data_IF_037667312836
#
_entry.id   IF_037667312836
#
_cell.length_a   1.000
_cell.length_b   1.000
_cell.length_c   1.000
_cell.angle_alpha   90.00
_cell.angle_beta   90.00
_cell.angle_gamma   90.00
#
_symmetry.space_group_name_H-M   'P 1'
#
loop_
_entity.id
_entity.type
_entity.pdbx_description
1 polymer ?
#
# COMPACT_ATOMS: atom_id res chain seq x y z
N UNK A 1 28.39 19.31 8.54
CA UNK A 1 26.97 18.33 8.11
C UNK A 1 26.52 18.26 6.88
N UNK A 2 26.19 17.88 5.96
CA UNK A 2 24.76 17.72 4.74
C UNK A 2 24.15 17.17 5.55
N UNK A 3 22.24 17.33 4.51
CA UNK A 3 21.54 16.61 4.99
C UNK A 3 21.45 15.31 5.11
N UNK A 4 22.12 14.87 3.69
CA UNK A 4 22.16 12.73 3.68
C UNK A 4 23.46 12.40 4.70
N UNK A 5 24.35 13.28 5.17
CA UNK A 5 25.24 12.67 6.19
C UNK A 5 24.06 12.73 7.37
N UNK A 6 24.08 13.61 8.00
CA UNK A 6 22.94 13.97 9.17
C UNK A 6 21.75 12.80 8.93
N UNK A 7 20.83 12.60 7.97
CA UNK A 7 19.94 11.91 7.44
C UNK A 7 20.60 10.11 8.31
N UNK A 8 21.75 9.90 7.79
CA UNK A 8 22.35 8.11 7.32
C UNK A 8 22.60 8.11 9.15
N UNK A 9 23.24 8.98 9.67
CA UNK A 9 23.55 9.13 11.46
C UNK A 9 22.38 8.42 12.18
N UNK A 10 21.39 9.18 11.73
CA UNK A 10 20.10 8.94 12.82
C UNK A 10 19.24 7.99 12.05
N UNK A 11 19.37 6.84 10.94
CA UNK A 11 19.13 6.20 10.20
C UNK A 11 18.23 5.10 11.30
N UNK A 12 16.55 5.18 10.88
CA UNK A 12 16.17 4.07 11.51
C UNK A 12 16.43 2.55 11.28
N UNK A 13 16.06 1.75 12.28
CA UNK A 13 16.26 0.26 12.13
C UNK A 13 14.77 -0.44 12.51
N UNK A 14 14.19 -0.65 11.43
CA UNK A 14 12.92 -0.77 11.63
C UNK A 14 12.87 -3.06 11.25
N UNK A 15 11.63 -3.41 11.98
CA UNK A 15 11.59 -4.65 12.11
C UNK A 15 10.22 -4.93 11.84
N UNK A 16 10.20 -5.91 11.11
CA UNK A 16 8.90 -6.50 10.95
C UNK A 16 8.21 -7.67 11.41
N UNK A 17 7.03 -7.51 11.42
CA UNK A 17 6.56 -9.08 12.42
C UNK A 17 6.37 -10.28 10.92
N UNK A 18 7.25 -11.79 11.62
CA UNK A 18 7.28 -12.77 10.53
C UNK A 18 5.56 -12.88 10.24
N UNK A 19 5.85 -12.85 8.92
CA UNK A 19 4.25 -12.96 8.29
C UNK A 19 3.70 -12.05 7.44
N UNK A 20 4.33 -10.37 7.00
CA UNK A 20 4.29 -9.46 6.34
C UNK A 20 4.71 -10.30 4.63
N UNK A 21 3.80 -9.32 4.03
CA UNK A 21 3.89 -9.48 2.47
C UNK A 21 4.53 -8.31 2.02
N UNK A 22 4.59 -7.17 2.56
CA UNK A 22 4.95 -5.78 1.72
C UNK A 22 5.86 -4.71 2.76
N UNK A 23 7.27 -4.32 2.02
CA UNK A 23 8.29 -3.84 2.57
C UNK A 23 8.00 -2.73 2.32
N UNK A 24 9.14 -1.32 2.35
CA UNK A 24 9.12 -0.38 1.79
C UNK A 24 9.80 -0.52 0.82
N UNK A 25 9.40 0.66 -0.10
CA UNK A 25 9.72 0.51 -1.90
C UNK A 25 10.11 1.41 -2.32
N UNK A 26 10.55 1.86 -3.41
CA UNK A 26 10.56 2.93 -4.28
C UNK A 26 9.43 2.86 -4.80
N UNK A 27 8.58 4.44 -4.76
CA UNK A 27 7.59 4.71 -5.42
C UNK A 27 7.45 4.63 -6.99
N UNK A 28 8.50 4.78 -7.22
CA UNK A 28 8.79 4.98 -9.01
C UNK A 28 8.14 3.67 -9.94
N UNK A 29 8.46 2.51 -9.51
CA UNK A 29 7.95 1.59 -9.84
C UNK A 29 6.37 1.08 -9.54
N UNK A 30 5.88 1.43 -8.47
CA UNK A 30 4.57 1.56 -8.04
C UNK A 30 3.81 2.48 -9.04
N UNK A 31 4.17 3.47 -9.39
CA UNK A 31 3.61 4.60 -10.19
C UNK A 31 3.24 4.30 -11.29
N UNK A 32 4.61 3.73 -12.21
CA UNK A 32 4.64 2.93 -13.27
C UNK A 32 3.65 1.93 -13.34
N UNK A 33 3.18 1.07 -12.61
CA UNK A 33 1.99 -0.24 -12.47
C UNK A 33 0.27 0.32 -12.24
N UNK A 34 0.29 1.91 -11.56
CA UNK A 34 -0.59 2.40 -11.65
C UNK A 34 -0.95 2.87 -13.16
N UNK A 35 -2.27 2.59 -12.93
CA UNK A 35 -3.35 3.45 -13.92
C UNK A 35 -3.79 4.77 -13.42
N UNK A 36 -3.79 6.22 -13.69
CA UNK A 36 -4.25 7.46 -13.52
C UNK A 36 -5.68 7.49 -13.77
N UNK A 37 -6.58 7.70 -12.73
CA UNK A 37 -7.96 7.69 -13.02
C UNK A 37 -8.80 8.47 -12.55
N UNK A 38 -9.87 9.20 -13.31
CA UNK A 38 -10.84 10.43 -13.03
C UNK A 38 -12.02 10.00 -12.86
N UNK A 39 -12.59 10.33 -11.30
CA UNK A 39 -14.35 9.88 -11.35
C UNK A 39 -14.72 10.85 -10.60
N UNK A 40 -16.29 11.33 -11.09
CA UNK A 40 -17.00 11.88 -11.47
C UNK A 40 -17.81 12.49 -9.91
N UNK A 41 -18.77 13.13 -9.67
CA UNK A 41 -19.79 12.34 -8.32
C UNK A 41 -20.66 11.77 -8.35
N UNK A 42 -20.61 11.54 -10.05
CA UNK A 42 -21.89 10.20 -10.33
C UNK A 42 -21.58 9.20 -10.61
N UNK A 43 -20.05 9.22 -10.33
CA UNK A 43 -19.56 7.64 -10.02
C UNK A 43 -19.13 7.06 -11.22
N UNK A 44 -18.76 8.01 -12.80
CA UNK A 44 -18.46 7.55 -13.86
C UNK A 44 -16.78 7.81 -13.90
N UNK A 45 -16.05 7.05 -14.15
CA UNK A 45 -14.62 6.43 -14.46
C UNK A 45 -13.92 6.64 -15.47
N UNK A 46 -12.78 7.28 -15.52
CA UNK A 46 -12.31 7.94 -16.79
C UNK A 46 -10.68 7.70 -16.42
N UNK A 47 -10.13 6.58 -17.72
CA UNK A 47 -8.86 6.54 -17.01
C UNK A 47 -8.34 7.34 -17.65
N UNK A 48 -7.09 8.16 -17.30
CA UNK A 48 -6.54 9.05 -17.83
C UNK A 48 -5.00 9.22 -18.54
N UNK A 49 -4.47 7.85 -17.31
CA UNK A 49 -3.07 7.47 -18.30
C UNK A 49 -3.47 6.22 -18.00
N UNK A 50 -2.66 5.00 -18.99
CA UNK A 50 -2.84 3.48 -18.74
C UNK A 50 -1.86 3.19 -17.75
N UNK A 51 -2.03 1.99 -17.58
CA UNK A 51 -0.59 1.33 -16.70
C UNK A 51 0.20 1.14 -17.51
N UNK A 52 1.30 1.47 -16.51
CA UNK A 52 2.46 1.12 -17.47
C UNK A 52 3.50 2.74 -17.75
N UNK A 53 2.49 3.61 -18.17
CA UNK A 53 2.76 4.88 -19.09
C UNK A 53 3.02 6.13 -18.10
N UNK A 54 2.64 5.93 -16.60
CA UNK A 54 2.45 6.95 -15.74
C UNK A 54 4.07 6.92 -15.40
N UNK A 55 4.48 8.32 -15.21
CA UNK A 55 5.96 8.80 -14.19
C UNK A 55 5.41 9.31 -12.99
N UNK A 56 6.40 9.70 -12.01
CA UNK A 56 6.81 10.80 -10.72
C UNK A 56 6.01 12.06 -11.11
N UNK A 57 7.08 12.12 -11.85
CA UNK A 57 6.66 13.41 -12.97
C UNK A 57 5.73 13.80 -13.60
N UNK A 58 5.18 12.68 -14.67
CA UNK A 58 4.21 12.89 -15.05
C UNK A 58 2.73 13.08 -14.40
N UNK A 59 2.71 11.91 -13.17
CA UNK A 59 2.00 12.34 -11.98
C UNK A 59 1.36 13.92 -11.59
N UNK A 60 3.00 14.34 -11.24
CA UNK A 60 2.57 16.00 -10.94
C UNK A 60 2.23 16.90 -11.62
N UNK A 61 2.04 16.63 -13.32
CA UNK A 61 1.63 17.33 -14.00
C UNK A 61 0.04 17.35 -14.18
N UNK A 62 -0.59 16.72 -13.05
CA UNK A 62 -2.08 16.28 -12.40
C UNK A 62 -1.96 16.93 -11.38
N UNK A 63 -1.61 18.15 -10.69
CA UNK A 63 -1.83 18.66 -9.77
C UNK A 63 -3.21 19.65 -9.19
N UNK A 64 -3.94 19.46 -10.78
CA UNK A 64 -5.52 19.97 -10.41
C UNK A 64 -6.27 19.17 -10.76
N UNK A 65 -7.17 18.80 -9.57
CA UNK A 65 -8.34 18.10 -9.97
C UNK A 65 -9.36 18.74 -10.05
N UNK A 66 -10.70 19.22 -11.39
CA UNK A 66 -11.41 19.43 -11.31
C UNK A 66 -12.58 19.54 -9.91
N UNK A 67 -13.63 20.32 -10.15
CA UNK A 67 -14.48 20.35 -9.06
C UNK A 67 -15.07 19.32 -9.30
N UNK A 68 -15.66 18.73 -8.31
CA UNK A 68 -16.92 17.74 -8.34
C UNK A 68 -15.93 16.28 -8.67
N UNK A 69 -14.67 16.01 -9.03
CA UNK A 69 -13.83 15.04 -9.31
C UNK A 69 -13.27 14.77 -8.34
N UNK A 70 -12.30 13.18 -8.39
CA UNK A 70 -11.42 12.66 -7.55
C UNK A 70 -10.50 11.89 -8.52
N UNK A 71 -9.11 12.40 -8.37
CA UNK A 71 -8.33 11.96 -9.42
C UNK A 71 -7.60 10.80 -8.38
N UNK A 72 -7.62 9.70 -8.31
CA UNK A 72 -6.78 8.39 -8.14
C UNK A 72 -5.76 7.96 -8.94
N UNK A 73 -5.49 6.96 -8.28
CA UNK A 73 -4.24 5.90 -9.22
C UNK A 73 -4.40 4.41 -8.53
N UNK A 74 -4.92 3.18 -8.89
CA UNK A 74 -5.08 2.11 -9.10
C UNK A 74 -4.08 1.39 -9.70
N UNK A 75 -2.81 0.51 -8.32
CA UNK A 75 -2.53 -0.27 -8.83
C UNK A 75 -2.68 -1.81 -9.29
N UNK A 76 -3.81 -2.24 -8.45
CA UNK A 76 -4.78 -3.25 -9.24
C UNK A 76 -5.71 -3.02 -9.99
N UNK A 77 -5.35 -3.37 -11.27
CA UNK A 77 -6.81 -3.36 -12.37
C UNK A 77 -8.06 -4.22 -11.73
N UNK A 78 -7.88 -5.42 -11.39
CA UNK A 78 -8.82 -6.32 -11.16
C UNK A 78 -8.33 -7.41 -10.10
N UNK A 79 -9.06 -7.30 -9.04
CA UNK A 79 -8.98 -8.49 -7.94
C UNK A 79 -8.49 -9.92 -8.53
N UNK A 80 -7.73 -10.65 -7.92
CA UNK A 80 -7.84 -12.30 -8.31
C UNK A 80 -8.71 -13.00 -8.17
N UNK A 81 -8.95 -13.99 -9.39
CA UNK A 81 -10.15 -14.89 -9.71
C UNK A 81 -10.32 -15.83 -8.08
N UNK A 82 -11.17 -16.53 -8.18
CA UNK A 82 -11.15 -17.30 -7.28
C UNK A 82 -10.14 -18.90 -7.46
N UNK A 83 -9.40 -19.00 -8.76
CA UNK A 83 -8.67 -19.79 -8.82
C UNK A 83 -7.39 -19.38 -8.90
N UNK A 84 -7.16 -18.45 -9.16
CA UNK A 84 -5.81 -17.35 -9.19
C UNK A 84 -5.56 -17.17 -7.29
N UNK A 85 -6.90 -16.87 -6.88
CA UNK A 85 -7.15 -16.63 -4.92
C UNK A 85 -6.09 -17.99 -4.79
N UNK A 86 -6.99 -18.88 -5.16
CA UNK A 86 -6.63 -20.60 -4.57
C UNK A 86 -5.23 -20.69 -4.62
N UNK A 87 -4.43 -20.50 -5.81
CA UNK A 87 -2.90 -20.19 -6.24
C UNK A 87 -1.97 -20.21 -5.35
N UNK A 88 -2.20 -18.35 -5.42
CA UNK A 88 -2.07 -17.60 -3.96
C UNK A 88 -1.79 -17.75 -2.77
N UNK A 89 -2.65 -18.59 -2.28
CA UNK A 89 -2.79 -19.28 -1.01
C UNK A 89 -2.35 -20.60 -1.07
N UNK A 90 -1.93 -21.34 -1.93
CA UNK A 90 -1.38 -22.70 -1.74
C UNK A 90 0.28 -22.60 -2.03
N UNK A 91 0.41 -21.37 -2.42
CA UNK A 91 2.60 -20.90 -2.62
C UNK A 91 3.21 -21.52 -1.38
N UNK A 92 3.66 -22.41 -1.53
CA UNK A 92 4.52 -22.82 -0.52
C UNK A 92 5.92 -21.52 0.41
N UNK A 93 6.08 -21.00 -0.51
CA UNK A 93 6.94 -19.57 0.03
C UNK A 93 6.72 -18.11 1.09
N UNK A 94 5.33 -18.59 0.72
CA UNK A 94 4.06 -17.38 1.38
C UNK A 94 4.26 -17.66 3.00
N UNK A 95 4.45 -16.13 3.25
CA UNK A 95 4.70 -16.20 4.94
C UNK A 95 2.98 -16.23 5.25
N UNK A 96 3.45 -16.87 6.58
CA UNK A 96 1.99 -17.09 7.85
C UNK A 96 1.90 -16.39 8.91
N UNK A 97 1.63 -15.46 8.82
CA UNK A 97 1.47 -14.95 10.35
C UNK A 97 0.24 -15.52 11.24
N UNK A 98 1.30 -16.11 12.45
CA UNK A 98 0.66 -17.00 13.16
C UNK A 98 0.29 -16.49 14.51
N UNK A 99 -0.78 -16.07 14.78
CA UNK A 99 -0.94 -15.47 16.56
C UNK A 99 -2.10 -16.04 17.13
N UNK A 100 -1.45 -15.93 18.31
CA UNK A 100 -2.32 -16.95 19.77
C UNK A 100 -3.46 -16.35 19.67
N UNK A 101 -4.64 -17.24 19.61
CA UNK A 101 -6.10 -16.70 19.58
C UNK A 101 -6.37 -15.32 19.16
N UNK A 102 -7.37 -15.81 17.95
CA UNK A 102 -8.22 -14.99 17.38
C UNK A 102 -9.17 -13.91 17.78
N UNK A 103 -9.38 -14.15 19.25
CA UNK A 103 -10.54 -13.15 20.26
C UNK A 103 -9.59 -12.33 21.13
N UNK A 104 -8.43 -11.71 20.89
CA UNK A 104 -8.10 -10.60 21.91
C UNK A 104 -7.84 -9.59 21.56
N UNK A 105 -8.08 -9.46 20.36
CA UNK A 105 -7.81 -8.38 19.23
C UNK A 105 -8.62 -7.19 18.66
N UNK A 106 -9.79 -7.70 19.04
CA UNK A 106 -10.73 -6.55 18.00
C UNK A 106 -11.81 -6.89 18.46
N UNK A 107 -12.34 -6.03 18.29
CA UNK A 107 -13.87 -6.05 19.28
C UNK A 107 -15.00 -6.57 18.38
N UNK A 108 -16.31 -7.08 18.81
CA UNK A 108 -17.20 -7.88 17.91
C UNK A 108 -17.67 -7.10 16.96
N UNK A 109 -17.59 -6.15 17.39
CA UNK A 109 -18.70 -5.10 16.56
C UNK A 109 -17.91 -5.07 15.17
N UNK A 110 -16.36 -4.69 15.07
CA UNK A 110 -15.75 -4.95 14.23
C UNK A 110 -15.62 -5.65 12.70
N UNK A 111 -15.62 -6.89 13.82
CA UNK A 111 -16.26 -9.01 12.98
C UNK A 111 -17.21 -8.58 12.76
N UNK A 112 -18.34 -8.26 12.94
CA UNK A 112 -19.75 -8.12 12.20
C UNK A 112 -19.64 -7.15 11.07
N UNK A 113 -19.19 -5.91 10.95
CA UNK A 113 -18.94 -5.36 9.98
C UNK A 113 -18.20 -5.75 8.67
N UNK A 114 -16.92 -6.32 9.24
CA UNK A 114 -16.09 -7.39 7.93
C UNK A 114 -16.63 -8.65 7.53
N UNK A 115 -17.09 -8.97 8.14
CA UNK A 115 -18.21 -10.29 7.45
C UNK A 115 -19.21 -9.76 6.91
N UNK A 116 -19.98 -8.53 7.51
CA UNK A 116 -21.12 -8.40 5.98
C UNK A 116 -20.29 -7.64 4.94
N UNK A 117 -19.14 -7.00 5.10
CA UNK A 117 -18.65 -6.89 3.67
C UNK A 117 -18.01 -7.62 3.18
N UNK A 118 -17.58 -8.55 3.52
CA UNK A 118 -17.00 -9.94 3.09
C UNK A 118 -18.10 -10.92 2.37
N UNK A 119 -19.42 -10.99 2.85
CA UNK A 119 -20.35 -11.46 2.53
C UNK A 119 -21.08 -10.39 1.39
N UNK A 120 -20.99 -9.56 1.10
CA UNK A 120 -21.05 -8.40 -0.15
C UNK A 120 -20.05 -8.51 -1.40
N UNK A 121 -19.02 -8.51 -0.77
CA UNK A 121 -17.77 -8.92 -2.12
C UNK A 121 -18.22 -10.16 -2.64
N UNK A 122 -18.48 -11.41 -1.68
CA UNK A 122 -18.96 -12.60 -2.37
C UNK A 122 -20.12 -12.60 -3.35
N UNK A 123 -21.09 -11.93 -3.16
CA UNK A 123 -22.37 -11.12 -3.95
C UNK A 123 -22.25 -10.31 -5.05
N UNK A 124 -21.00 -9.69 -5.20
CA UNK A 124 -20.47 -9.21 -6.20
C UNK A 124 -19.61 -9.78 -7.06
N UNK A 125 -19.12 -11.05 -6.97
CA UNK A 125 -18.42 -11.78 -7.49
C UNK A 125 -17.03 -11.92 -7.65
N UNK A 126 -16.70 -10.94 -6.07
CA UNK A 126 -15.06 -10.63 -5.76
C UNK A 126 -15.18 -11.66 -4.44
N UNK A 127 -13.37 -12.40 -4.58
CA UNK A 127 -12.96 -12.84 -3.60
C UNK A 127 -12.39 -11.63 -2.02
N UNK A 128 -12.78 -11.97 -1.24
CA UNK A 128 -12.33 -11.11 -0.46
C UNK A 128 -10.72 -11.25 -0.07
N UNK A 129 -9.99 -10.56 -0.05
CA UNK A 129 -8.64 -10.55 -0.02
C UNK A 129 -7.84 -10.51 -1.48
N UNK A 130 -8.75 -10.64 -2.61
CA UNK A 130 -8.53 -10.87 -3.64
C UNK A 130 -7.36 -9.91 -4.05
N UNK A 131 -7.39 -8.72 -3.93
CA UNK A 131 -6.72 -7.20 -3.78
C UNK A 131 -5.67 -7.29 -3.10
N UNK A 132 -5.79 -7.87 -1.98
CA UNK A 132 -4.54 -7.69 -1.63
C UNK A 132 -3.60 -8.67 -2.21
N UNK A 133 -3.96 -9.95 -2.66
CA UNK A 133 -3.55 -10.58 -3.13
C UNK A 133 -2.86 -10.41 -4.66
N UNK A 134 -3.23 -9.91 -5.50
CA UNK A 134 -2.84 -9.28 -6.73
C UNK A 134 -1.84 -8.47 -6.71
N UNK A 135 -2.00 -7.14 -5.22
CA UNK A 135 -1.12 -6.71 -4.54
C UNK A 135 0.32 -7.04 -4.48
N UNK A 136 0.01 -8.63 -3.80
CA UNK A 136 1.88 -9.33 -3.12
C UNK A 136 1.88 -9.80 -4.61
N UNK A 137 1.09 -9.98 -5.53
CA UNK A 137 1.28 -10.78 -7.24
C UNK A 137 2.98 -9.75 -7.80
N UNK A 138 1.95 -8.25 -7.79
CA UNK A 138 2.21 -7.24 -8.62
C UNK A 138 3.98 -7.00 -7.59
N UNK A 139 3.83 -6.76 -6.40
CA UNK A 139 5.08 -6.19 -5.45
C UNK A 139 6.02 -7.04 -5.52
N UNK A 140 6.13 -8.45 -5.49
CA UNK A 140 7.07 -9.64 -5.82
C UNK A 140 7.54 -9.43 -7.37
N UNK A 141 6.95 -8.83 -8.39
CA UNK A 141 7.72 -8.28 -9.45
C UNK A 141 8.51 -7.08 -9.17
N UNK A 142 8.09 -6.07 -8.32
CA UNK A 142 9.11 -5.08 -7.77
C UNK A 142 10.15 -5.59 -7.79
N UNK A 143 10.01 -6.27 -6.57
CA UNK A 143 10.98 -6.71 -5.24
C UNK A 143 12.14 -7.62 -6.04
N UNK A 144 11.38 -8.38 -7.18
CA UNK A 144 12.30 -9.06 -8.34
C UNK A 144 13.14 -8.30 -9.24
N UNK A 145 12.42 -6.71 -9.59
CA UNK A 145 13.62 -5.86 -10.17
C UNK A 145 14.33 -4.78 -9.59
N UNK A 146 13.98 -4.63 -8.19
CA UNK A 146 14.45 -3.97 -7.46
C UNK A 146 14.46 -4.36 -5.84
N UNK A 147 15.34 -5.45 -5.17
CA UNK A 147 15.47 -5.89 -4.27
C UNK A 147 15.71 -5.11 -2.72
N UNK A 148 15.95 -3.97 -2.96
CA UNK A 148 16.15 -2.54 -1.95
C UNK A 148 14.71 -2.44 -0.97
N UNK A 149 15.02 -2.53 0.18
CA UNK A 149 13.88 -1.96 1.06
C UNK A 149 13.90 -0.46 0.72
N UNK A 150 13.57 0.50 0.61
CA UNK A 150 14.13 2.34 -0.05
C UNK A 150 13.16 3.00 1.30
N UNK A 151 13.82 3.89 1.73
CA UNK A 151 12.57 5.25 1.90
C UNK A 151 13.08 6.09 1.63
N UNK A 152 12.07 7.26 2.06
CA UNK A 152 12.41 8.85 1.65
C UNK A 152 13.00 9.74 2.58
N UNK A 153 13.75 10.71 2.63
CA UNK A 153 14.64 11.50 3.84
C UNK A 153 14.67 12.68 3.82
N UNK A 154 13.79 13.78 4.08
CA UNK A 154 14.44 14.89 3.91
C UNK A 154 15.07 15.74 5.36
N UNK A 155 15.36 16.98 5.40
CA UNK A 155 16.08 17.57 6.58
C UNK A 155 14.91 18.56 6.69
N UNK A 156 14.11 18.81 7.72
CA UNK A 156 13.46 20.49 7.83
C UNK A 156 14.25 20.96 8.78
N UNK A 157 14.46 22.29 8.59
CA UNK A 157 14.74 23.20 9.74
C UNK A 157 14.05 24.23 10.06
N UNK A 158 12.94 24.15 11.04
CA UNK A 158 12.30 25.24 10.76
C UNK A 158 11.76 25.64 12.87
N UNK A 159 11.42 26.32 12.81
CA UNK A 159 11.18 27.04 14.69
C UNK A 159 12.15 26.51 15.86
N UNK A 160 13.62 26.63 14.93
CA UNK A 160 14.84 26.35 15.97
C UNK A 160 15.02 24.46 16.17
N UNK A 161 14.05 23.75 15.33
CA UNK A 161 14.25 22.63 15.51
C UNK A 161 15.02 21.99 14.40
N UNK A 162 16.16 20.58 13.93
CA UNK A 162 16.32 20.12 12.64
C UNK A 162 15.70 19.52 13.30
N UNK A 163 14.50 18.59 12.08
CA UNK A 163 13.52 17.49 12.15
C UNK A 163 14.48 16.42 10.69
N UNK A 164 14.36 15.35 11.32
CA UNK A 164 14.68 14.42 10.53
C UNK A 164 13.46 13.69 9.76
N UNK A 165 13.10 13.74 8.60
CA UNK A 165 11.86 12.90 8.32
C UNK A 165 12.06 11.76 7.14
N UNK A 166 11.60 10.80 8.03
CA UNK A 166 12.14 9.42 7.65
C UNK A 166 10.31 8.88 6.84
N UNK A 167 10.33 8.71 5.41
CA UNK A 167 8.91 8.11 4.68
C UNK A 167 9.02 6.96 4.33
N UNK A 168 8.08 6.17 4.81
CA UNK A 168 8.11 4.71 3.89
C UNK A 168 6.99 4.41 3.24
N UNK A 169 7.00 4.14 1.77
CA UNK A 169 5.93 4.10 1.07
C UNK A 169 6.00 2.05 1.09
N UNK A 170 4.47 1.75 1.17
CA UNK A 170 3.88 0.81 0.72
C UNK A 170 2.98 0.31 -0.14
N UNK A 171 3.26 -0.13 -1.16
CA UNK A 171 2.51 -0.57 -2.38
C UNK A 171 0.74 -1.21 -1.91
N UNK A 172 0.34 -1.86 -0.64
CA UNK A 172 -0.34 -1.91 0.15
C UNK A 172 -0.36 -2.42 1.76
N UNK A 173 -1.77 -1.87 2.42
CA UNK A 173 -1.83 -2.28 3.22
C UNK A 173 -3.10 -3.15 3.70
N UNK A 174 -2.65 -4.40 4.24
CA UNK A 174 -3.34 -5.52 4.22
C UNK A 174 -3.51 -6.11 5.21
N UNK A 175 -4.15 -5.07 6.21
CA UNK A 175 -3.93 -5.53 7.67
C UNK A 175 -5.48 -6.14 7.94
N UNK A 176 -6.51 -6.06 6.67
CA UNK A 176 -7.90 -6.73 7.27
C UNK A 176 -7.21 -7.99 6.78
N UNK A 177 -6.82 -8.30 5.86
CA UNK A 177 -6.82 -9.91 4.09
C UNK A 177 -5.59 -10.41 5.30
N UNK A 178 -4.37 -9.98 5.85
CA UNK A 178 -3.48 -11.03 6.54
C UNK A 178 -3.46 -10.90 8.08
N UNK A 179 -3.58 -10.09 8.64
CA UNK A 179 -3.40 -9.59 10.44
C UNK A 179 -5.02 -9.45 11.05
N UNK A 180 -6.15 -9.72 10.53
CA UNK A 180 -7.20 -10.28 11.01
C UNK A 180 -7.85 -8.54 11.52
N UNK A 181 -7.32 -7.59 11.39
CA UNK A 181 -7.76 -5.83 11.08
C UNK A 181 -8.55 -5.99 10.63
N UNK A 182 -9.35 -4.41 10.37
CA UNK A 182 -10.21 -3.89 9.76
C UNK A 182 -9.91 -3.66 8.11
N UNK A 183 -8.86 -2.81 7.85
CA UNK A 183 -8.59 -2.36 6.65
C UNK A 183 -7.66 -2.71 5.85
N UNK A 184 -7.97 -2.71 4.55
CA UNK A 184 -7.26 -3.09 3.24
C UNK A 184 -7.06 -1.59 2.64
N UNK A 185 -6.08 -1.23 1.74
CA UNK A 185 -5.93 -0.04 0.95
C UNK A 185 -4.80 0.33 0.30
N UNK A 186 -4.37 0.35 -1.05
CA UNK A 186 -3.55 0.35 -1.60
C UNK A 186 -2.53 1.90 -1.25
N UNK A 187 -1.45 1.90 -1.54
CA UNK A 187 -0.80 3.08 -1.49
C UNK A 187 -0.75 3.59 -0.06
N UNK A 188 0.36 2.80 1.03
CA UNK A 188 0.36 3.41 2.23
C UNK A 188 1.30 3.99 2.53
N UNK A 189 1.63 5.17 3.32
CA UNK A 189 2.73 6.00 3.90
C UNK A 189 2.98 5.86 5.24
N UNK A 190 4.07 5.49 5.96
CA UNK A 190 4.33 5.54 6.82
C UNK A 190 5.12 6.52 7.30
N UNK A 191 5.50 7.16 8.68
CA UNK A 191 6.51 8.23 9.00
C UNK A 191 6.96 7.69 10.11
N UNK A 192 8.50 8.13 10.16
CA UNK A 192 9.30 8.55 11.62
C UNK A 192 10.23 9.83 11.37
N UNK A 193 9.75 10.63 12.59
CA UNK A 193 10.04 11.80 12.89
C UNK A 193 11.32 12.36 13.98
N UNK A 194 12.40 12.26 13.83
CA UNK A 194 13.57 12.55 14.91
C UNK A 194 13.47 14.03 14.92
N UNK A 195 13.66 14.86 16.02
CA UNK A 195 13.43 15.83 16.32
C UNK A 195 15.22 15.92 17.04
N UNK A 196 15.74 16.73 16.65
CA UNK A 196 17.28 17.12 17.17
C UNK A 196 17.67 18.47 18.20
#
# INVERSE_FOLDING_TARGET
>A
MDDLTLLRMFEPVVKFTHGELFFPCAVDDYVRRCGLWLRSERGQEQQLVPTGDLTTERLAQYAEVPPGQTLYLRFVDEPLDPLQYQRWLARPDKPVFRAPGRLTRVGILSRIIDSLFSLSLIVRGRVPGGTAAASDVQFRQIEQQDPRCVYHGRVVREGGYIVLQYLFFYVMNDWRSSFYGANDHESDWEQIFVYL
#
